data_IF_732059013178
#
_entry.id   IF_732059013178
#
_cell.length_a   1.000
_cell.length_b   1.000
_cell.length_c   1.000
_cell.angle_alpha   90.00
_cell.angle_beta   90.00
_cell.angle_gamma   90.00
#
_symmetry.space_group_name_H-M   'P 1'
#
loop_
_entity.id
_entity.type
_entity.pdbx_description
1 polymer ?
#
# COMPACT_ATOMS: atom_id res chain seq x y z
N UNK A 1 1.12 15.80 -0.12
CA UNK A 1 1.50 14.88 -0.23
C UNK A 1 1.96 13.55 1.33
N UNK A 2 1.40 13.37 2.47
CA UNK A 2 1.82 12.66 3.53
C UNK A 2 2.62 11.17 3.39
N UNK A 3 3.46 11.29 3.99
CA UNK A 3 4.29 9.87 4.17
C UNK A 3 3.45 8.36 4.98
N UNK A 4 3.49 7.45 4.39
CA UNK A 4 2.41 6.32 5.12
C UNK A 4 3.35 5.93 6.17
N UNK A 5 2.77 5.74 7.05
CA UNK A 5 2.98 5.43 8.12
C UNK A 5 3.97 4.49 8.69
N UNK A 6 5.52 4.60 9.27
CA UNK A 6 6.23 3.20 9.13
C UNK A 6 5.74 2.01 10.21
N UNK A 7 5.10 2.46 11.03
CA UNK A 7 4.45 1.37 11.93
C UNK A 7 3.35 0.31 11.10
N UNK A 8 2.28 0.91 10.11
CA UNK A 8 1.57 0.21 9.69
C UNK A 8 2.13 -0.49 8.54
N UNK A 9 3.18 -0.30 8.10
CA UNK A 9 4.09 -0.64 6.93
C UNK A 9 4.81 -2.23 7.50
N UNK A 10 5.01 -1.98 8.44
CA UNK A 10 5.78 -2.87 9.10
C UNK A 10 4.85 -3.99 9.90
N UNK A 11 3.93 -3.90 10.24
CA UNK A 11 2.34 -4.29 10.53
C UNK A 11 1.73 -5.19 9.70
N UNK A 12 1.73 -4.46 8.54
CA UNK A 12 1.39 -5.21 6.86
C UNK A 12 2.66 -6.19 6.35
N UNK A 13 3.56 -5.88 6.72
CA UNK A 13 4.79 -6.96 6.42
C UNK A 13 5.04 -8.11 7.26
N UNK A 14 4.68 -8.04 8.09
CA UNK A 14 4.27 -9.04 9.57
C UNK A 14 3.19 -9.86 9.43
N UNK A 15 2.38 -9.41 9.15
CA UNK A 15 1.53 -10.16 8.47
C UNK A 15 1.10 -10.70 7.21
N UNK A 16 1.35 -10.27 5.96
CA UNK A 16 1.69 -10.08 4.86
C UNK A 16 0.27 -10.21 4.72
N UNK A 17 -0.29 -9.12 5.19
CA UNK A 17 -1.97 -8.69 4.25
C UNK A 17 -1.98 -7.51 4.99
N UNK A 18 -2.34 -7.08 3.47
CA UNK A 18 -3.24 -5.58 3.54
C UNK A 18 -4.61 -5.04 4.09
N UNK A 19 -5.00 -3.84 4.76
CA UNK A 19 -6.29 -3.59 5.34
C UNK A 19 -7.69 -4.08 4.90
N UNK A 20 -7.25 -4.60 3.76
CA UNK A 20 -8.63 -5.44 2.92
C UNK A 20 -8.38 -6.82 2.83
N UNK A 21 -7.32 -7.96 2.95
CA UNK A 21 -7.59 -9.16 3.16
C UNK A 21 -6.52 -9.37 2.26
N UNK A 22 -5.95 -8.81 0.99
CA UNK A 22 -5.27 -8.82 -0.55
C UNK A 22 -3.77 -9.21 0.49
N UNK A 23 -3.72 -10.39 -0.42
CA UNK A 23 -1.74 -11.07 -0.17
C UNK A 23 -1.12 -9.76 -0.76
N UNK A 24 -0.02 -9.72 0.33
CA UNK A 24 1.39 -8.65 0.00
C UNK A 24 2.01 -9.38 -1.35
N UNK A 25 1.42 -8.49 -2.65
CA UNK A 25 2.51 -9.08 -3.48
C UNK A 25 3.38 -8.40 -4.05
N UNK A 26 4.92 -8.76 -3.83
CA UNK A 26 6.32 -8.18 -4.42
C UNK A 26 6.44 -8.39 -5.64
N UNK A 27 6.72 -7.50 -6.21
CA UNK A 27 7.05 -7.42 -7.63
C UNK A 27 8.60 -6.41 -7.89
N UNK A 28 8.98 -6.73 -9.11
CA UNK A 28 10.21 -5.89 -9.30
C UNK A 28 9.94 -4.69 -10.11
N UNK A 29 10.04 -3.73 -9.82
CA UNK A 29 9.71 -2.27 -10.61
C UNK A 29 11.19 -2.38 -11.57
N UNK A 30 10.92 -3.00 -12.49
CA UNK A 30 12.22 -2.63 -13.70
C UNK A 30 12.15 -1.31 -14.22
N UNK A 31 11.47 -0.59 -14.56
CA UNK A 31 11.33 0.99 -15.14
C UNK A 31 11.73 1.49 -14.22
N UNK A 32 11.22 1.67 -13.06
CA UNK A 32 11.56 2.99 -11.70
C UNK A 32 10.24 3.85 -11.93
N UNK A 33 10.48 4.71 -11.38
CA UNK A 33 9.87 5.75 -11.26
C UNK A 33 8.09 5.78 -10.42
N UNK A 34 8.00 4.62 -10.33
CA UNK A 34 6.34 4.51 -9.25
C UNK A 34 6.89 5.07 -8.15
N UNK A 35 5.39 6.11 -8.23
CA UNK A 35 5.60 6.81 -6.35
C UNK A 35 5.51 5.72 -5.05
N UNK A 36 6.77 6.22 -4.60
CA UNK A 36 6.73 5.46 -2.90
C UNK A 36 5.65 6.19 -2.24
N UNK A 37 4.93 5.64 -1.68
CA UNK A 37 4.25 6.54 -0.06
C UNK A 37 4.93 6.15 0.76
N UNK A 38 5.81 5.46 0.93
CA UNK A 38 6.47 5.40 2.26
C UNK A 38 7.69 6.15 2.51
N UNK A 39 8.23 6.67 1.42
CA UNK A 39 9.26 7.63 1.34
C UNK A 39 9.61 8.67 0.52
N UNK A 40 8.30 8.84 -0.18
CA UNK A 40 7.95 9.83 -1.23
C UNK A 40 8.93 10.02 -2.00
N UNK A 41 10.00 9.07 -2.79
CA UNK A 41 10.42 9.07 -3.70
C UNK A 41 10.10 8.20 -4.59
N UNK A 42 10.91 8.49 -6.00
CA UNK A 42 10.32 7.61 -7.19
C UNK A 42 10.76 6.36 -6.58
N UNK A 43 10.65 4.99 -7.42
CA UNK A 43 11.15 3.74 -7.39
C UNK A 43 12.58 4.13 -7.84
N UNK A 44 13.24 3.19 -7.62
CA UNK A 44 14.69 3.01 -8.89
C UNK A 44 14.60 2.14 -9.37
N UNK A 45 15.19 1.76 -10.47
CA UNK A 45 15.19 0.44 -12.16
C UNK A 45 15.47 -1.00 -10.26
N UNK A 46 15.00 -1.99 -10.38
CA UNK A 46 14.91 -3.17 -9.72
C UNK A 46 14.80 -2.86 -8.67
N UNK A 47 14.42 -2.05 -8.13
CA UNK A 47 13.32 -1.77 -6.78
C UNK A 47 12.38 -3.31 -6.39
N UNK A 48 12.25 -3.73 -5.31
CA UNK A 48 11.10 -4.57 -4.66
C UNK A 48 10.04 -3.85 -4.52
N UNK A 49 8.95 -4.02 -4.92
CA UNK A 49 8.01 -3.01 -4.29
C UNK A 49 6.62 -3.92 -4.34
N UNK A 50 5.81 -3.55 -3.06
CA UNK A 50 4.54 -4.19 -2.96
C UNK A 50 3.33 -3.19 -3.08
N UNK A 51 2.08 -3.24 -3.93
CA UNK A 51 1.42 -2.75 -3.26
C UNK A 51 0.19 -3.36 -2.38
N UNK A 52 -0.15 -2.20 -1.80
CA UNK A 52 -0.89 -1.89 -0.73
C UNK A 52 -2.31 -1.45 -0.85
N UNK A 53 -3.38 -2.01 -0.68
CA UNK A 53 -4.67 -1.14 -0.48
C UNK A 53 -4.91 -0.55 1.03
N UNK A 54 -4.86 0.61 1.38
CA UNK A 54 -4.68 1.33 2.75
C UNK A 54 -5.84 1.91 3.20
N UNK A 55 -6.74 1.86 4.28
CA UNK A 55 -8.07 2.29 5.10
C UNK A 55 -6.96 3.49 6.28
N UNK A 56 -7.53 4.40 5.92
CA UNK A 56 -6.58 5.36 7.27
C UNK A 56 -7.53 6.30 8.16
N UNK A 57 -9.01 5.57 7.38
CA UNK A 57 -10.53 5.36 8.83
C UNK A 57 -10.59 4.31 9.51
N UNK A 58 -10.73 3.88 10.30
CA UNK A 58 -11.83 2.57 10.69
C UNK A 58 -13.47 2.40 10.42
N UNK A 59 -14.08 3.68 10.08
CA UNK A 59 -15.59 4.18 10.27
C UNK A 59 -15.48 4.49 8.92
N UNK A 60 -16.48 3.66 7.90
CA UNK A 60 -16.99 4.36 6.66
C UNK A 60 -17.42 5.52 6.89
N UNK A 61 -17.70 6.48 5.72
CA UNK A 61 -18.39 7.67 6.06
C UNK A 61 -19.28 7.74 6.17
N UNK A 62 -20.27 8.67 6.20
CA UNK A 62 -21.68 8.97 6.18
C UNK A 62 -22.77 8.34 5.30
N UNK A 63 -21.88 7.54 4.05
CA UNK A 63 -23.45 7.04 3.47
C UNK A 63 -21.99 5.51 2.96
N UNK A 64 -22.88 4.78 3.19
CA UNK A 64 -22.82 3.55 1.71
C UNK A 64 -23.89 2.68 1.35
N UNK A 65 -23.86 2.16 -0.20
CA UNK A 65 -24.67 1.45 -0.31
C UNK A 65 -23.75 0.11 -0.98
N UNK A 66 -24.10 -1.16 -1.27
CA UNK A 66 -22.93 -2.29 -1.11
C UNK A 66 -22.15 -2.32 -2.45
N UNK A 67 -22.57 -1.37 -3.54
CA UNK A 67 -22.10 -1.31 -4.13
C UNK A 67 -20.57 0.43 -4.36
N UNK A 68 -20.93 0.61 -3.29
CA UNK A 68 -20.25 1.91 -2.51
C UNK A 68 -18.77 1.37 -1.56
N UNK A 69 -18.98 0.03 -1.26
CA UNK A 69 -18.00 0.23 -0.49
C UNK A 69 -16.62 -0.68 -1.38
N UNK A 70 -16.58 -0.94 -2.45
CA UNK A 70 -15.21 -1.00 -2.98
C UNK A 70 -14.97 0.52 -4.01
N UNK A 71 -15.79 1.19 -3.41
CA UNK A 71 -15.12 2.63 -4.47
C UNK A 71 -15.01 3.60 -3.23
N UNK A 72 -14.66 3.80 -2.05
CA UNK A 72 -13.90 4.46 -0.80
C UNK A 72 -12.21 4.52 -1.54
N UNK A 73 -11.87 5.33 -1.30
CA UNK A 73 -10.17 5.59 -1.76
C UNK A 73 -9.09 5.00 -1.48
N UNK A 74 -9.03 3.60 -2.03
CA UNK A 74 -8.01 2.52 -2.28
C UNK A 74 -6.89 3.55 -2.55
N UNK A 75 -6.36 4.07 -1.29
CA UNK A 75 -4.73 4.64 -1.82
C UNK A 75 -4.06 3.34 -2.03
N UNK A 76 -3.87 3.16 -3.38
CA UNK A 76 -2.63 2.06 -3.92
C UNK A 76 -1.64 2.77 -3.42
N UNK A 77 -1.00 1.88 -2.86
CA UNK A 77 0.56 2.64 -2.13
C UNK A 77 1.41 1.85 -2.95
N UNK A 78 2.40 1.99 -3.27
CA UNK A 78 3.26 1.45 -3.54
C UNK A 78 4.44 1.82 -2.58
N UNK A 79 4.98 0.43 -1.86
CA UNK A 79 5.90 0.57 -0.94
C UNK A 79 7.05 -0.03 -1.17
N UNK A 80 8.77 0.16 -0.83
CA UNK A 80 10.01 -0.71 -1.13
C UNK A 80 9.52 -1.44 -0.21
N UNK A 81 9.67 -2.73 -0.74
CA UNK A 81 9.69 -4.03 -0.07
C UNK A 81 11.09 -3.95 0.74
N UNK A 82 11.04 -4.15 1.83
CA UNK A 82 12.77 -4.31 2.32
C UNK A 82 12.63 -5.63 2.68
N UNK A 83 11.95 -6.54 1.71
CA UNK A 83 11.98 -8.13 2.22
C UNK A 83 13.16 -9.02 1.86
N UNK A 84 14.36 -8.70 2.39
CA UNK A 84 15.49 -9.75 2.37
C UNK A 84 14.82 -11.37 2.20
N UNK A 85 14.35 -11.47 1.57
CA UNK A 85 14.63 -13.19 0.89
C UNK A 85 15.53 -14.30 1.23
#
# INVERSE_FOLDING_TARGET
VRVFPRETLDHIRDVGKDDFGNLLEVFVDEQGGSPLRCCLRPAAPGDRLALIAYRPFSRPGPMPRLDQCLSTPITAAATRSRVSI
#
